data_IF_665612117190
#
_entry.id   IF_665612117190
#
_cell.length_a   1.000
_cell.length_b   1.000
_cell.length_c   1.000
_cell.angle_alpha   90.00
_cell.angle_beta   90.00
_cell.angle_gamma   90.00
#
_symmetry.space_group_name_H-M   'P 1'
#
loop_
_entity.id
_entity.type
_entity.pdbx_description
1 polymer ?
#
# COMPACT_ATOMS: atom_id res chain seq x y z
N UNK A 1 17.02 -20.78 62.74
CA UNK A 1 17.44 -20.29 61.44
C UNK A 1 18.76 -20.33 61.06
N UNK A 2 18.41 -20.92 59.93
CA UNK A 2 19.98 -21.52 58.96
C UNK A 2 19.75 -21.36 57.45
N UNK A 3 20.24 -20.63 57.28
CA UNK A 3 21.19 -20.43 55.59
C UNK A 3 20.68 -20.66 54.52
N UNK A 4 20.15 -20.02 53.54
CA UNK A 4 20.42 -19.74 51.80
C UNK A 4 21.64 -20.81 51.74
N UNK A 5 21.77 -21.57 50.73
CA UNK A 5 22.61 -21.96 49.35
C UNK A 5 21.36 -22.23 48.32
N UNK A 6 22.33 -21.76 46.86
CA UNK A 6 22.01 -21.34 45.63
C UNK A 6 22.00 -22.71 44.55
N UNK A 7 20.88 -23.07 43.76
CA UNK A 7 21.27 -23.65 42.83
C UNK A 7 20.84 -22.82 41.50
N UNK A 8 22.17 -23.12 40.71
CA UNK A 8 22.26 -22.42 39.71
C UNK A 8 22.48 -23.07 38.44
N UNK A 9 21.50 -22.80 37.01
CA UNK A 9 21.41 -24.04 36.00
C UNK A 9 20.31 -23.71 35.39
N UNK A 10 19.74 -23.50 34.03
CA UNK A 10 20.86 -22.83 33.23
C UNK A 10 19.99 -22.45 31.65
N UNK A 11 20.87 -22.13 30.66
CA UNK A 11 19.93 -21.46 29.79
C UNK A 11 19.12 -21.83 28.80
N UNK A 12 17.76 -21.28 28.75
CA UNK A 12 16.73 -21.33 27.71
C UNK A 12 17.28 -20.00 26.59
N UNK A 13 17.84 -19.83 25.86
CA UNK A 13 17.70 -18.67 24.87
C UNK A 13 16.13 -18.52 24.12
N UNK A 14 16.03 -17.35 24.69
CA UNK A 14 14.56 -17.08 24.33
C UNK A 14 14.97 -16.27 22.70
N UNK A 15 15.06 -17.23 21.93
CA UNK A 15 15.23 -16.69 20.53
C UNK A 15 14.49 -15.42 20.39
N UNK A 16 15.19 -14.93 19.24
CA UNK A 16 15.02 -13.77 18.38
C UNK A 16 13.46 -13.62 17.95
N UNK A 17 12.25 -13.16 18.10
CA UNK A 17 11.16 -13.08 17.23
C UNK A 17 10.84 -11.96 16.90
N UNK A 18 11.87 -11.29 16.34
CA UNK A 18 12.29 -10.32 15.07
C UNK A 18 10.90 -10.97 14.47
N UNK A 19 9.66 -10.33 14.68
CA UNK A 19 8.82 -10.34 13.40
C UNK A 19 9.18 -9.47 12.30
N UNK A 20 9.96 -10.49 11.49
CA UNK A 20 9.95 -9.79 10.60
C UNK A 20 8.20 -9.65 9.86
N UNK A 21 8.28 -8.27 10.09
CA UNK A 21 7.47 -7.45 9.53
C UNK A 21 8.26 -7.59 7.98
N UNK A 22 7.95 -8.46 7.12
CA UNK A 22 7.63 -8.59 6.06
C UNK A 22 6.74 -7.19 5.73
N UNK A 23 7.65 -6.23 5.56
CA UNK A 23 6.92 -4.78 4.61
C UNK A 23 6.41 -5.45 3.31
N UNK A 24 5.14 -5.83 3.06
CA UNK A 24 4.53 -6.49 2.76
C UNK A 24 5.21 -5.32 0.94
N UNK A 25 5.65 -5.79 0.42
CA UNK A 25 6.92 -5.45 -0.68
C UNK A 25 5.56 -4.60 -1.35
N UNK A 26 5.49 -3.02 -0.74
CA UNK A 26 4.83 -2.20 -1.40
C UNK A 26 4.77 -2.00 -2.60
N UNK A 27 4.43 -2.87 -3.74
CA UNK A 27 4.75 -2.95 -4.89
C UNK A 27 4.56 -1.18 -5.43
N UNK A 28 5.75 -0.68 -5.45
CA UNK A 28 6.07 0.39 -6.11
C UNK A 28 5.79 0.54 -7.41
N UNK A 29 4.27 1.01 -6.76
CA UNK A 29 3.47 1.71 -8.22
C UNK A 29 3.89 2.67 -8.37
N UNK A 30 4.81 2.23 -9.43
CA UNK A 30 5.69 3.62 -10.08
C UNK A 30 5.02 4.96 -9.81
N UNK A 31 5.35 5.88 -9.05
CA UNK A 31 4.52 7.36 -8.28
C UNK A 31 4.22 7.81 -9.42
N UNK A 32 4.74 7.68 -10.92
CA UNK A 32 4.08 8.77 -11.63
C UNK A 32 2.46 8.37 -12.52
N UNK A 33 2.13 7.53 -11.98
CA UNK A 33 0.80 6.54 -12.66
C UNK A 33 -0.58 6.86 -11.66
N UNK A 34 0.27 7.34 -10.36
CA UNK A 34 -0.91 7.22 -9.09
C UNK A 34 -2.00 8.83 -9.75
N UNK A 35 -3.27 8.99 -9.79
CA UNK A 35 -3.86 10.08 -9.53
C UNK A 35 -4.89 10.13 -8.32
N UNK A 36 -5.06 11.42 -7.94
CA UNK A 36 -5.44 11.45 -6.62
C UNK A 36 -6.40 12.07 -6.23
N UNK A 37 -7.61 12.12 -5.91
CA UNK A 37 -8.85 12.49 -5.88
C UNK A 37 -9.72 12.69 -4.87
N UNK A 38 -10.24 14.20 -4.74
CA UNK A 38 -11.47 14.05 -3.29
C UNK A 38 -12.84 13.49 -4.07
N UNK A 39 -13.44 12.90 -2.73
CA UNK A 39 -15.16 12.77 -3.06
C UNK A 39 -15.94 13.95 -4.04
N UNK A 40 -16.75 13.53 -4.28
CA UNK A 40 -17.62 14.41 -4.85
C UNK A 40 -18.56 14.91 -3.43
N UNK A 41 -19.03 16.07 -3.50
CA UNK A 41 -20.43 16.50 -2.21
C UNK A 41 -21.24 15.31 -2.54
N UNK A 42 -21.39 14.80 -1.63
CA UNK A 42 -22.68 14.14 -1.44
C UNK A 42 -22.35 12.62 -1.57
N UNK A 43 -21.33 11.84 -1.79
CA UNK A 43 -20.52 11.00 -2.39
C UNK A 43 -20.67 10.06 -0.59
N UNK A 44 -21.10 8.88 -0.97
CA UNK A 44 -20.63 7.85 0.53
C UNK A 44 -19.77 7.31 0.07
N UNK A 45 -19.16 6.71 1.51
CA UNK A 45 -17.71 5.93 1.81
C UNK A 45 -17.51 4.89 0.97
N UNK A 46 -19.37 4.37 0.88
CA UNK A 46 -19.46 3.13 0.66
C UNK A 46 -19.39 2.64 -1.10
N UNK A 47 -19.05 4.19 -1.83
CA UNK A 47 -19.77 4.03 -3.04
C UNK A 47 -19.37 5.19 -3.00
N UNK A 48 -18.35 5.25 -3.21
CA UNK A 48 -16.98 6.97 -3.77
C UNK A 48 -17.02 7.39 -4.92
N UNK A 49 -17.73 8.71 -4.98
CA UNK A 49 -17.34 9.36 -6.54
C UNK A 49 -16.45 10.19 -6.56
N UNK A 50 -15.91 9.99 -7.73
CA UNK A 50 -14.34 10.60 -7.81
C UNK A 50 -14.85 12.43 -8.09
N UNK A 51 -14.42 13.26 -7.54
CA UNK A 51 -14.30 14.81 -7.70
C UNK A 51 -13.11 15.45 -8.40
N UNK A 52 -12.59 16.37 -7.31
CA UNK A 52 -11.82 16.95 -8.10
C UNK A 52 -10.26 16.00 -7.86
N UNK A 53 -9.87 16.17 -9.22
CA UNK A 53 -8.70 15.73 -9.13
C UNK A 53 -7.42 16.18 -8.35
N UNK A 54 -6.41 16.05 -7.67
CA UNK A 54 -5.22 16.64 -7.02
C UNK A 54 -4.00 16.37 -7.37
N UNK A 55 -3.01 18.10 -7.75
CA UNK A 55 -2.08 17.80 -8.75
C UNK A 55 -0.97 16.66 -7.79
N UNK A 56 -0.77 16.66 -6.61
CA UNK A 56 -0.29 15.60 -5.32
C UNK A 56 -1.28 14.97 -4.70
N UNK A 57 -0.05 13.81 -4.01
CA UNK A 57 -0.32 13.21 -2.75
C UNK A 57 -0.64 14.27 -1.30
N UNK A 58 0.48 15.02 -1.28
CA UNK A 58 0.49 16.26 -0.49
C UNK A 58 -0.35 17.12 -0.56
N UNK A 59 -0.94 17.80 -1.74
CA UNK A 59 -2.15 18.98 -1.78
C UNK A 59 -3.33 17.94 -1.21
N UNK A 60 -3.62 16.47 -2.07
CA UNK A 60 -4.71 15.94 -1.49
C UNK A 60 -5.39 15.46 -0.16
N UNK A 61 -3.62 15.07 0.36
CA UNK A 61 -3.96 15.07 1.87
C UNK A 61 -4.10 16.52 2.58
N UNK A 62 -3.98 17.64 2.45
CA UNK A 62 -3.98 18.95 2.74
C UNK A 62 -5.48 19.32 3.01
N UNK A 63 -5.83 18.86 1.66
CA UNK A 63 -7.38 19.04 1.21
C UNK A 63 -8.67 17.78 1.79
N UNK A 64 -7.87 17.25 2.07
CA UNK A 64 -8.83 15.82 2.85
C UNK A 64 -8.64 16.11 4.54
N UNK A 65 -7.62 16.61 4.86
CA UNK A 65 -7.42 17.06 6.34
C UNK A 65 -8.66 18.28 6.78
N UNK A 66 -8.08 19.03 5.58
CA UNK A 66 -9.37 20.37 5.97
C UNK A 66 -10.51 20.07 6.40
N UNK A 67 -10.90 19.20 5.09
CA UNK A 67 -12.41 18.96 5.04
C UNK A 67 -12.85 17.55 6.38
N UNK A 68 -12.11 17.08 6.46
CA UNK A 68 -12.43 15.87 7.61
C UNK A 68 -12.89 14.46 7.19
N UNK A 69 -12.39 14.82 5.27
CA UNK A 69 -12.70 13.52 4.49
C UNK A 69 -11.72 12.72 4.07
N UNK A 70 -12.02 11.49 3.70
CA UNK A 70 -10.86 10.61 2.81
C UNK A 70 -10.53 11.06 1.74
N UNK A 71 -9.23 10.71 1.06
CA UNK A 71 -9.06 10.94 -0.50
C UNK A 71 -8.75 9.76 -1.25
N UNK A 72 -9.23 9.71 -2.46
CA UNK A 72 -8.82 8.63 -3.41
C UNK A 72 -7.67 8.15 -4.27
N UNK A 73 -7.11 7.02 -4.55
CA UNK A 73 -5.84 7.10 -5.42
C UNK A 73 -6.54 6.37 -6.85
N UNK A 74 -6.41 6.47 -8.09
CA UNK A 74 -6.80 5.77 -8.99
C UNK A 74 -5.62 5.61 -9.80
N UNK A 75 -5.47 4.16 -10.02
CA UNK A 75 -4.19 3.87 -11.07
C UNK A 75 -5.06 3.12 -12.68
N UNK A 76 -4.70 4.04 -13.41
CA UNK A 76 -5.55 3.07 -14.82
C UNK A 76 -4.52 2.31 -15.53
N UNK A 77 -4.99 1.12 -15.78
CA UNK A 77 -4.47 -0.20 -16.10
C UNK A 77 -5.18 -0.55 -17.44
N UNK A 78 -3.98 -1.25 -18.66
CA UNK A 78 -4.52 -1.72 -19.89
C UNK A 78 -3.98 -3.19 -19.91
N UNK A 79 -5.12 -4.15 -20.27
CA UNK A 79 -4.70 -5.46 -20.62
C UNK A 79 -3.82 -5.13 -21.80
N UNK A 80 -2.56 -6.34 -22.36
CA UNK A 80 -1.86 -6.28 -22.87
C UNK A 80 -1.51 -7.39 -23.36
N UNK A 81 -1.46 -8.17 -24.52
CA UNK A 81 -0.65 -9.55 -25.26
C UNK A 81 0.77 -8.89 -25.28
N UNK A 82 1.48 -9.94 -24.39
CA UNK A 82 2.68 -10.09 -25.02
C UNK A 82 3.35 -11.32 -25.20
N UNK A 83 3.78 -11.40 -26.33
CA UNK A 83 3.84 -12.44 -27.46
C UNK A 83 5.36 -12.90 -27.07
N UNK A 84 5.70 -13.87 -26.20
CA UNK A 84 7.11 -14.31 -25.86
C UNK A 84 8.01 -15.08 -26.82
N UNK A 85 7.71 -14.87 -27.92
CA UNK A 85 7.90 -16.17 -29.32
C UNK A 85 7.84 -17.19 -28.64
N UNK A 86 6.68 -18.17 -27.66
CA UNK A 86 6.25 -18.86 -27.22
C UNK A 86 5.15 -19.35 -28.22
N UNK A 87 4.36 -20.21 -28.72
CA UNK A 87 3.28 -20.37 -29.43
C UNK A 87 1.69 -20.29 -28.71
N UNK A 88 1.90 -19.11 -27.83
CA UNK A 88 0.47 -18.74 -27.24
C UNK A 88 0.65 -17.28 -26.26
N UNK A 89 0.17 -16.24 -26.64
CA UNK A 89 0.25 -14.75 -26.21
C UNK A 89 -0.38 -14.86 -24.76
N UNK A 90 0.41 -13.95 -23.89
CA UNK A 90 0.33 -14.15 -22.56
C UNK A 90 -0.68 -12.61 -22.25
N UNK A 91 -1.75 -12.32 -21.55
CA UNK A 91 -2.32 -11.59 -21.38
C UNK A 91 -1.08 -10.61 -20.26
N UNK A 92 -0.72 -9.55 -19.77
CA UNK A 92 -0.16 -8.59 -18.80
C UNK A 92 -0.51 -7.41 -18.62
N UNK A 93 -0.56 -6.96 -17.80
CA UNK A 93 -1.32 -5.74 -16.79
C UNK A 93 -0.12 -4.27 -16.95
N UNK A 94 -0.71 -3.80 -17.85
CA UNK A 94 0.42 -2.45 -17.90
C UNK A 94 -0.42 -1.15 -17.51
N UNK A 95 0.27 -0.37 -16.26
CA UNK A 95 -0.26 0.75 -16.16
C UNK A 95 -0.49 1.54 -17.35
N UNK A 96 -1.28 2.40 -17.27
CA UNK A 96 -1.24 3.51 -18.28
C UNK A 96 -0.58 5.35 -17.92
N UNK A 97 0.53 5.17 -18.71
CA UNK A 97 1.43 6.39 -18.31
C UNK A 97 0.53 7.72 -18.55
N UNK A 98 0.89 8.96 -17.62
CA UNK A 98 -0.26 10.19 -18.28
C UNK A 98 0.90 10.58 -19.27
N UNK A 99 0.17 10.81 -20.27
CA UNK A 99 0.77 11.37 -21.73
C UNK A 99 0.02 12.91 -21.57
#
# INVERSE_FOLDING_TARGET
>A
METNTQNVGEHARIGTSEGSHSRGKRRAMDDGNLRYFLPKAGSSPSKPELGQEMASEGEALIEALKNGQPFYTLTAWKAVPEVNGKSSPVIVKQALART
#
